data_IF_180551165911
#
_entry.id   IF_180551165911
#
_cell.length_a   1.000
_cell.length_b   1.000
_cell.length_c   1.000
_cell.angle_alpha   90.00
_cell.angle_beta   90.00
_cell.angle_gamma   90.00
#
_symmetry.space_group_name_H-M   'P 1'
#
loop_
_entity.id
_entity.type
_entity.pdbx_description
1 polymer ?
#
# COMPACT_ATOMS: atom_id res chain seq x y z
N UNK A 1 24.09 -103.69 -1.19
CA UNK A 1 23.77 -102.68 -2.10
C UNK A 1 22.68 -101.45 -1.64
N UNK A 2 22.55 -101.01 -0.65
CA UNK A 2 21.83 -100.47 0.18
C UNK A 2 21.36 -99.23 -0.65
N UNK A 3 20.02 -99.65 -1.49
CA UNK A 3 19.36 -98.47 -2.87
C UNK A 3 18.33 -98.06 -1.65
N UNK A 4 17.58 -98.72 -0.45
CA UNK A 4 16.92 -98.01 0.14
C UNK A 4 17.58 -96.62 1.02
N UNK A 5 18.83 -97.02 1.53
CA UNK A 5 19.38 -96.02 2.27
C UNK A 5 19.70 -94.93 1.38
N UNK A 6 20.35 -95.49 0.46
CA UNK A 6 20.37 -93.82 -1.22
C UNK A 6 18.93 -92.97 -1.62
N UNK A 7 17.73 -93.79 -1.45
CA UNK A 7 16.47 -93.39 -1.67
C UNK A 7 16.19 -92.21 -0.82
N UNK A 8 16.28 -92.95 0.53
CA UNK A 8 15.76 -92.12 1.55
C UNK A 8 16.81 -90.55 2.02
N UNK A 9 17.82 -91.01 1.56
CA UNK A 9 18.74 -89.19 1.89
C UNK A 9 18.32 -88.49 0.28
N UNK A 10 18.10 -89.34 -1.06
CA UNK A 10 17.90 -88.65 -1.55
C UNK A 10 16.55 -88.09 -1.57
N UNK A 11 15.97 -88.40 -0.87
CA UNK A 11 14.71 -87.97 -1.03
C UNK A 11 14.82 -86.94 0.48
N UNK A 12 15.48 -87.11 1.02
CA UNK A 12 15.63 -85.75 2.46
C UNK A 12 16.67 -84.64 1.81
N UNK A 13 17.32 -84.66 1.00
CA UNK A 13 17.70 -83.32 0.13
C UNK A 13 17.10 -82.74 -0.75
N UNK A 14 16.13 -83.52 -1.22
CA UNK A 14 14.82 -83.12 -2.21
C UNK A 14 13.89 -82.35 -1.34
N UNK A 15 13.82 -82.44 -0.24
CA UNK A 15 12.95 -82.21 0.69
C UNK A 15 13.74 -80.72 1.78
N UNK A 16 14.61 -81.17 1.49
CA UNK A 16 15.17 -79.62 2.43
C UNK A 16 15.64 -79.02 1.68
N UNK A 17 15.89 -79.10 -0.52
CA UNK A 17 16.04 -78.13 -1.30
C UNK A 17 14.44 -77.57 -1.37
N UNK A 18 13.34 -78.04 -0.86
CA UNK A 18 12.50 -77.32 -1.61
C UNK A 18 12.24 -76.33 0.00
N UNK A 19 12.15 -76.85 0.87
CA UNK A 19 12.44 -75.87 1.96
C UNK A 19 12.87 -75.21 2.72
N UNK A 20 14.14 -74.63 1.70
CA UNK A 20 15.06 -73.57 1.85
C UNK A 20 15.00 -72.55 0.58
N UNK A 21 14.76 -73.26 -0.56
CA UNK A 21 13.65 -72.61 -1.68
C UNK A 21 12.65 -71.24 -1.15
N UNK A 22 11.87 -71.99 -0.41
CA UNK A 22 10.21 -71.66 0.13
C UNK A 22 10.54 -70.77 1.09
N UNK A 23 11.31 -71.24 2.01
CA UNK A 23 12.26 -69.52 3.39
C UNK A 23 12.83 -68.55 2.69
N UNK A 24 13.02 -68.83 1.48
CA UNK A 24 14.10 -67.54 0.50
C UNK A 24 12.33 -66.58 -0.26
N UNK A 25 11.78 -67.59 -0.80
CA UNK A 25 10.61 -66.73 -1.51
C UNK A 25 9.65 -66.22 -0.91
N UNK A 26 9.30 -66.81 0.60
CA UNK A 26 8.37 -66.22 1.23
C UNK A 26 9.58 -65.27 2.60
N UNK A 27 10.84 -64.66 2.33
CA UNK A 27 10.93 -63.69 2.63
C UNK A 27 11.05 -62.44 1.83
N UNK A 28 11.72 -62.94 0.50
CA UNK A 28 11.46 -61.99 -0.55
C UNK A 28 10.40 -61.47 -0.94
N UNK A 29 8.74 -61.78 -0.58
CA UNK A 29 7.48 -61.96 -0.56
C UNK A 29 7.13 -60.77 0.63
N UNK A 30 7.85 -61.07 2.06
CA UNK A 30 7.86 -60.45 3.06
C UNK A 30 8.51 -58.56 2.58
N UNK A 31 9.30 -59.05 2.38
CA UNK A 31 10.46 -57.68 1.84
C UNK A 31 9.56 -56.64 0.91
N UNK A 32 9.20 -57.26 -0.10
CA UNK A 32 8.21 -56.75 -1.04
C UNK A 32 7.24 -56.05 -0.54
N UNK A 33 6.36 -56.72 0.12
CA UNK A 33 4.97 -56.39 1.12
C UNK A 33 5.44 -55.00 2.19
N UNK A 34 6.54 -55.01 2.33
CA UNK A 34 7.10 -54.43 3.06
C UNK A 34 7.43 -53.03 2.32
N UNK A 35 7.73 -52.95 1.60
CA UNK A 35 8.09 -51.90 0.09
C UNK A 35 7.16 -51.10 -0.34
N UNK A 36 5.85 -52.14 -1.12
CA UNK A 36 4.85 -51.41 -1.26
C UNK A 36 3.99 -50.94 -0.47
N UNK A 37 3.74 -51.73 0.99
CA UNK A 37 3.28 -50.65 2.34
C UNK A 37 3.95 -49.52 2.47
N UNK A 38 5.67 -49.16 2.13
CA UNK A 38 6.44 -47.79 2.08
C UNK A 38 5.72 -47.07 0.96
N UNK A 39 5.88 -47.44 0.23
CA UNK A 39 5.55 -46.70 -1.13
C UNK A 39 4.23 -45.93 -0.95
N UNK A 40 3.27 -46.85 -0.28
CA UNK A 40 1.90 -46.11 0.06
C UNK A 40 1.74 -45.20 0.65
N UNK A 41 2.49 -45.61 1.69
CA UNK A 41 2.56 -44.75 2.80
C UNK A 41 3.43 -43.28 2.48
N UNK A 42 4.27 -43.35 1.66
CA UNK A 42 5.16 -42.05 1.33
C UNK A 42 4.13 -41.25 0.14
N UNK A 43 3.24 -42.21 -0.78
CA UNK A 43 2.44 -41.62 -1.83
C UNK A 43 1.09 -40.64 -0.73
N UNK A 44 0.55 -41.44 -0.03
CA UNK A 44 -0.30 -40.71 0.94
C UNK A 44 0.60 -39.60 1.65
N UNK A 45 1.36 -39.54 2.25
CA UNK A 45 1.84 -38.32 2.50
C UNK A 45 2.80 -37.49 1.73
N UNK A 46 3.01 -37.67 0.63
CA UNK A 46 2.87 -36.87 -0.31
C UNK A 46 2.11 -35.98 -0.51
N UNK A 47 0.63 -36.50 -0.98
CA UNK A 47 -0.62 -35.92 -1.50
C UNK A 47 -1.24 -35.46 -0.37
N UNK A 48 -0.84 -35.61 1.06
CA UNK A 48 -1.48 -34.67 1.72
C UNK A 48 -0.44 -33.46 1.40
N UNK A 49 0.39 -33.57 1.80
CA UNK A 49 1.72 -32.02 1.71
C UNK A 49 1.52 -31.41 0.18
N UNK A 50 1.19 -32.36 -1.15
CA UNK A 50 0.59 -31.38 -1.79
C UNK A 50 -0.89 -30.43 -1.83
N UNK A 51 -1.59 -31.06 -1.20
CA UNK A 51 -2.86 -30.88 -0.81
C UNK A 51 -2.99 -29.41 0.01
N UNK A 52 -1.83 -29.73 1.40
CA UNK A 52 -1.53 -28.22 2.18
C UNK A 52 -0.74 -27.44 1.24
N UNK A 53 -0.17 -27.79 0.62
CA UNK A 53 0.62 -26.66 -0.23
C UNK A 53 -0.32 -25.64 -0.77
N UNK A 54 -0.98 -26.58 -1.87
CA UNK A 54 -2.27 -25.66 -2.45
C UNK A 54 -2.69 -24.57 -2.16
N UNK A 55 -3.42 -25.47 -0.83
CA UNK A 55 -4.07 -24.18 -0.05
C UNK A 55 -3.19 -23.10 0.53
N UNK A 56 -2.08 -22.97 1.26
CA UNK A 56 -1.16 -22.58 1.88
C UNK A 56 -1.19 -21.24 0.21
N UNK A 57 -0.51 -22.04 -0.60
CA UNK A 57 -0.72 -20.93 -2.16
C UNK A 57 -2.13 -20.03 -2.25
N UNK A 58 -3.22 -20.74 -1.88
CA UNK A 58 -4.61 -20.06 -2.26
C UNK A 58 -5.15 -19.06 -1.43
N UNK A 59 -4.16 -19.49 -0.22
CA UNK A 59 -4.42 -18.30 1.07
C UNK A 59 -3.82 -16.80 0.69
N UNK A 60 -2.33 -17.50 0.43
CA UNK A 60 -1.56 -16.34 0.18
C UNK A 60 -1.71 -15.34 -1.57
N UNK A 61 -2.11 -16.25 -2.43
CA UNK A 61 -2.89 -15.61 -3.44
C UNK A 61 -3.82 -14.30 -3.29
N UNK A 62 -5.23 -14.89 -2.30
CA UNK A 62 -5.79 -13.85 -1.90
C UNK A 62 -5.31 -12.85 -1.01
N UNK A 63 -4.52 -12.99 0.17
CA UNK A 63 -4.07 -12.29 0.54
C UNK A 63 -2.91 -11.04 0.34
N UNK A 64 -2.57 -11.09 -1.37
CA UNK A 64 -1.38 -10.21 -2.17
C UNK A 64 -3.00 -9.95 -2.85
N UNK A 65 -3.78 -10.35 -3.81
CA UNK A 65 -4.84 -9.57 -4.22
C UNK A 65 -5.32 -8.58 -3.38
N UNK A 66 -5.36 -8.98 -2.05
CA UNK A 66 -6.35 -7.66 -1.26
C UNK A 66 -5.01 -6.50 -0.69
N UNK A 67 -3.72 -6.74 -0.68
CA UNK A 67 -2.77 -6.30 0.29
C UNK A 67 -2.45 -5.34 -1.35
N UNK A 68 -2.83 -6.15 -3.07
CA UNK A 68 -2.78 -5.09 -4.18
C UNK A 68 -3.60 -3.68 -4.45
N UNK A 69 -5.09 -4.55 -3.79
CA UNK A 69 -5.98 -3.66 -3.78
C UNK A 69 -6.30 -2.43 -3.07
N UNK A 70 -5.69 -2.26 -1.84
CA UNK A 70 -5.24 -1.43 -0.70
C UNK A 70 -4.26 -0.91 -1.24
N UNK A 71 -2.49 -1.04 -2.27
CA UNK A 71 -1.88 -0.41 -2.38
C UNK A 71 -2.54 0.81 -3.50
N UNK A 72 -2.87 -0.09 -4.31
CA UNK A 72 -4.06 1.05 -5.48
C UNK A 72 -4.46 1.93 -4.41
N UNK A 73 -5.81 1.75 -4.10
CA UNK A 73 -6.61 2.74 -3.00
C UNK A 73 -5.71 3.83 -2.60
N UNK A 74 -4.80 3.89 -1.63
CA UNK A 74 -3.61 4.34 -1.25
C UNK A 74 -3.05 5.16 -2.39
N UNK A 75 -2.46 4.61 -3.46
CA UNK A 75 -1.81 4.86 -4.52
C UNK A 75 -2.37 6.07 -5.54
N UNK A 76 -3.73 5.70 -5.10
CA UNK A 76 -5.21 7.05 -5.83
C UNK A 76 -5.51 8.11 -5.11
N UNK A 77 -5.38 7.51 -3.67
CA UNK A 77 -5.77 8.56 -2.39
C UNK A 77 -4.02 9.80 -2.41
N UNK A 78 -3.31 9.33 -2.65
CA UNK A 78 -2.04 10.06 -2.41
C UNK A 78 -2.15 11.13 -3.68
N UNK A 79 -2.63 10.57 -4.87
CA UNK A 79 -2.27 11.35 -6.17
C UNK A 79 -3.25 12.38 -5.63
N UNK A 80 -4.54 12.09 -5.29
CA UNK A 80 -5.37 13.29 -5.09
C UNK A 80 -5.34 14.50 -4.24
N UNK A 81 -4.07 13.80 -3.16
CA UNK A 81 -3.44 15.04 -1.96
C UNK A 81 -2.70 15.51 -2.92
N UNK A 82 -1.81 15.21 -3.74
CA UNK A 82 -0.86 16.17 -4.79
C UNK A 82 -1.86 16.90 -5.29
N UNK A 83 -2.75 16.36 -6.00
CA UNK A 83 -3.52 17.54 -6.73
C UNK A 83 -3.53 19.25 -5.89
N UNK A 84 -4.61 18.05 -4.76
CA UNK A 84 -5.10 19.56 -3.97
C UNK A 84 -4.10 20.53 -3.45
N UNK A 85 -2.95 19.80 -3.25
CA UNK A 85 -1.74 20.73 -2.82
C UNK A 85 -1.82 21.95 -3.77
N UNK A 86 -1.75 21.05 -4.49
CA UNK A 86 -0.97 22.17 -6.26
C UNK A 86 -2.43 23.35 -6.52
N UNK A 87 -3.69 22.99 -5.82
CA UNK A 87 -4.68 24.05 -6.09
C UNK A 87 -4.11 25.23 -4.25
N UNK A 88 -4.23 24.73 -3.66
CA UNK A 88 -3.39 25.12 -2.15
C UNK A 88 -2.38 26.25 -2.47
N UNK A 89 -1.37 25.66 -3.65
CA UNK A 89 -0.24 26.98 -3.86
C UNK A 89 -0.98 27.67 -4.47
N UNK A 90 -1.76 27.48 -5.58
CA UNK A 90 -2.38 28.49 -6.65
C UNK A 90 -3.19 29.38 -5.89
N UNK A 91 -4.03 29.03 -4.88
CA UNK A 91 -4.39 30.07 -3.78
C UNK A 91 -3.61 31.08 -3.03
N UNK A 92 -2.58 30.43 -2.08
CA UNK A 92 -1.41 31.36 -1.50
C UNK A 92 -0.78 32.48 -2.85
N UNK A 93 -0.71 32.08 -4.31
CA UNK A 93 -0.19 33.03 -5.19
C UNK A 93 -1.07 33.94 -5.21
N UNK A 94 -2.55 33.37 -5.55
CA UNK A 94 -3.46 34.87 -5.66
C UNK A 94 -4.00 35.59 -4.60
N UNK A 95 -3.60 34.61 -3.41
CA UNK A 95 -3.66 35.97 -2.21
C UNK A 95 -2.61 36.92 -1.37
N UNK A 96 -1.21 35.81 -2.70
CA UNK A 96 -0.33 37.42 -2.44
C UNK A 96 -0.69 38.27 -3.38
N UNK A 97 -0.87 37.72 -4.77
CA UNK A 97 -1.30 39.51 -5.44
C UNK A 97 -2.52 40.29 -4.99
N UNK A 98 -3.54 39.56 -4.49
CA UNK A 98 -4.97 40.32 -3.85
C UNK A 98 -3.70 41.38 -3.03
N UNK A 99 -2.69 40.73 -1.70
CA UNK A 99 -2.48 41.62 -0.54
C UNK A 99 -1.50 42.98 -1.27
N UNK A 100 -0.86 42.80 -2.64
CA UNK A 100 -0.40 43.73 -3.34
C UNK A 100 -1.54 45.02 -4.28
N UNK A 101 -2.67 44.42 -4.34
CA UNK A 101 -3.41 45.07 -5.20
C UNK A 101 -4.13 46.24 -3.88
N UNK A 102 -4.22 45.36 -2.60
CA UNK A 102 -5.11 46.34 -1.55
C UNK A 102 -4.04 47.26 -0.94
N UNK A 103 -2.59 46.87 -1.25
CA UNK A 103 -1.54 47.55 -0.81
C UNK A 103 -1.50 48.96 -1.52
N UNK A 104 -1.50 48.35 -2.68
CA UNK A 104 -1.51 49.71 -3.58
C UNK A 104 -2.77 50.66 -3.72
N UNK A 105 -3.86 50.08 -3.43
CA UNK A 105 -4.96 50.95 -3.07
C UNK A 105 -5.60 51.86 -1.97
N UNK A 106 -4.71 51.20 -0.72
CA UNK A 106 -5.07 51.95 0.12
C UNK A 106 -3.23 53.06 -0.24
N UNK A 107 -2.45 52.94 -0.67
CA UNK A 107 -1.50 54.00 -1.05
C UNK A 107 -2.35 55.01 -1.75
N UNK A 108 -3.44 54.51 -2.86
CA UNK A 108 -3.86 55.43 -3.62
C UNK A 108 -4.79 56.34 -2.74
N UNK A 109 -6.05 55.28 -1.69
CA UNK A 109 -6.67 56.22 -0.68
C UNK A 109 -5.79 57.63 0.16
N UNK A 110 -4.83 57.13 0.78
CA UNK A 110 -3.95 57.90 1.26
C UNK A 110 -3.37 59.23 0.60
N UNK A 111 -3.06 58.71 -0.83
CA UNK A 111 -2.80 60.00 -1.71
C UNK A 111 -3.56 61.12 -2.14
N UNK A 112 -5.45 60.54 -2.34
CA UNK A 112 -6.28 60.78 -2.37
C UNK A 112 -6.76 61.89 -1.10
N UNK A 113 -6.61 61.87 0.10
CA UNK A 113 -7.25 61.96 1.57
C UNK A 113 -6.43 63.45 1.19
N UNK A 114 -4.89 63.28 0.82
CA UNK A 114 -3.75 64.27 1.45
C UNK A 114 -4.31 65.49 0.09
N UNK A 115 -4.83 65.05 -0.35
CA UNK A 115 -4.96 65.88 -1.85
C UNK A 115 -5.94 66.43 -1.79
N UNK A 116 -7.38 65.84 -1.30
CA UNK A 116 -8.06 66.53 -0.98
C UNK A 116 -8.67 67.39 0.38
N UNK A 117 -7.32 66.83 1.09
CA UNK A 117 -7.17 67.98 2.17
C UNK A 117 -6.71 69.41 1.84
N UNK A 118 -5.81 69.29 1.01
CA UNK A 118 -4.98 70.35 0.50
C UNK A 118 -5.67 71.00 -0.30
N UNK A 119 -6.80 70.74 -0.85
CA UNK A 119 -7.53 71.38 -1.69
C UNK A 119 -8.62 72.34 -0.97
N UNK A 120 -9.19 71.49 -0.05
CA UNK A 120 -9.95 72.15 0.92
C UNK A 120 -9.50 73.40 1.90
N UNK A 121 -8.19 73.12 2.30
CA UNK A 121 -7.46 73.98 2.56
C UNK A 121 -7.02 74.79 1.99
N UNK A 122 -7.25 75.30 0.83
CA UNK A 122 -6.56 76.09 -0.29
C UNK A 122 -8.17 76.98 -0.84
N UNK A 123 -9.20 76.01 -0.51
CA UNK A 123 -10.26 76.68 -1.05
C UNK A 123 -10.91 77.64 0.27
N UNK A 124 -10.64 77.32 1.56
CA UNK A 124 -10.57 77.69 2.73
C UNK A 124 -10.15 79.28 2.54
N UNK A 125 -8.85 79.09 2.34
CA UNK A 125 -8.03 80.28 2.12
C UNK A 125 -8.47 81.47 0.91
N UNK A 126 -9.13 80.60 0.21
CA UNK A 126 -9.94 81.76 -1.07
C UNK A 126 -11.31 82.18 -0.74
N UNK A 127 -11.86 81.92 -0.19
CA UNK A 127 -13.05 82.06 0.35
C UNK A 127 -13.22 83.43 0.69
N UNK A 128 -13.74 84.48 -0.10
CA UNK A 128 -14.07 86.30 0.10
C UNK A 128 -14.47 86.47 1.59
N UNK A 129 -13.69 87.09 2.67
CA UNK A 129 -14.40 87.56 4.30
C UNK A 129 -15.54 88.29 4.06
N UNK A 130 -16.92 87.49 3.90
CA UNK A 130 -17.93 87.99 4.11
C UNK A 130 -19.19 87.14 4.41
N UNK A 131 -18.62 86.27 5.10
CA UNK A 131 -19.79 85.17 5.71
C UNK A 131 -19.46 84.90 7.19
N UNK A 132 -20.42 85.42 7.76
CA UNK A 132 -20.29 84.64 9.48
C UNK A 132 -20.12 83.26 9.49
N UNK A 133 -19.09 82.93 9.82
CA UNK A 133 -18.80 81.41 10.00
C UNK A 133 -17.52 81.24 10.76
N UNK A 134 -17.25 81.21 11.85
CA UNK A 134 -15.57 80.99 12.45
C UNK A 134 -15.64 79.35 12.26
N UNK A 135 -15.08 79.16 10.97
CA UNK A 135 -14.66 77.33 10.46
C UNK A 135 -13.15 77.37 10.37
N UNK A 136 -12.84 76.93 11.50
CA UNK A 136 -11.25 76.60 11.67
C UNK A 136 -11.33 75.51 10.19
N UNK A 137 -10.18 75.45 9.89
CA UNK A 137 -10.00 74.76 8.70
C UNK A 137 -9.59 73.27 8.88
N UNK A 138 -10.37 72.36 8.16
CA UNK A 138 -10.60 70.87 8.90
C UNK A 138 -9.09 70.48 9.02
N UNK A 139 -9.65 69.41 10.17
CA UNK A 139 -8.16 68.95 10.52
C UNK A 139 -7.91 67.62 9.33
N UNK A 140 -6.32 67.68 9.61
CA UNK A 140 -6.16 66.87 8.52
C UNK A 140 -6.27 65.21 8.53
N UNK A 141 -6.39 64.22 7.55
CA UNK A 141 -6.65 63.26 7.73
C UNK A 141 -6.07 62.14 8.01
N UNK A 142 -6.72 61.54 8.65
CA UNK A 142 -6.33 60.34 9.57
C UNK A 142 -6.05 59.13 8.13
N UNK A 143 -4.20 58.80 8.04
CA UNK A 143 -3.29 58.43 6.83
C UNK A 143 -2.98 57.28 7.87
N UNK A 144 -2.69 56.77 8.65
CA UNK A 144 -2.46 55.26 9.25
C UNK A 144 -3.28 54.38 8.86
#
# INVERSE_FOLDING_TARGET
MDFDATIERLSGLKLQERGSSQSYSNQFNEQTAQLQHEVRRLQEENERRVLEQERQMLCWQQQMREMQTRLEAAEHQNRLLKAALGEVDTYRHQAETQQLVIEELQTQVKQLRITNYRLQYVVHQNEPRGGQGSFLPPPPPDIF
#
